data_IF_724176945463
#
_entry.id   IF_724176945463
#
_cell.length_a   1.000
_cell.length_b   1.000
_cell.length_c   1.000
_cell.angle_alpha   90.00
_cell.angle_beta   90.00
_cell.angle_gamma   90.00
#
_symmetry.space_group_name_H-M   'P 1'
#
loop_
_entity.id
_entity.type
_entity.pdbx_description
1 polymer ?
#
# COMPACT_ATOMS: atom_id res chain seq x y z
N UNK A 1 -20.31 1.50 -17.53
CA UNK A 1 -19.47 0.68 -18.80
C UNK A 1 -17.62 0.48 -18.52
N UNK A 2 -17.17 -0.16 -18.98
CA UNK A 2 -15.97 -0.55 -18.87
C UNK A 2 -15.31 0.17 -20.00
N UNK A 3 -14.32 1.16 -19.98
CA UNK A 3 -13.35 1.74 -20.70
C UNK A 3 -12.84 0.84 -21.55
N UNK A 4 -12.03 1.28 -22.93
CA UNK A 4 -11.45 0.39 -23.51
C UNK A 4 -10.17 -0.51 -23.20
N UNK A 5 -10.03 -0.16 -21.99
CA UNK A 5 -9.34 -1.15 -21.43
C UNK A 5 -9.33 -1.88 -20.54
N UNK A 6 -10.92 -2.09 -20.25
CA UNK A 6 -11.72 -3.23 -19.22
C UNK A 6 -11.27 -2.93 -17.65
N UNK A 7 -11.03 -1.38 -17.65
CA UNK A 7 -10.81 -1.24 -16.30
C UNK A 7 -12.35 -0.02 -15.52
N UNK A 8 -12.44 0.06 -14.25
CA UNK A 8 -13.26 0.86 -13.46
C UNK A 8 -12.74 1.33 -12.76
N UNK A 9 -13.17 2.56 -12.30
CA UNK A 9 -12.39 3.02 -10.87
C UNK A 9 -13.66 2.92 -9.86
N UNK A 10 -13.22 2.86 -8.35
CA UNK A 10 -14.15 2.89 -7.51
C UNK A 10 -14.91 4.11 -7.00
N UNK A 11 -15.15 4.93 -7.78
CA UNK A 11 -15.96 6.12 -8.13
C UNK A 11 -17.20 5.48 -9.20
N UNK A 12 -16.62 5.18 -10.22
CA UNK A 12 -17.77 4.68 -10.94
C UNK A 12 -18.71 3.42 -10.93
N UNK A 13 -18.05 2.51 -9.88
CA UNK A 13 -18.44 1.68 -9.27
C UNK A 13 -19.42 1.83 -8.43
N UNK A 14 -19.16 2.43 -7.62
CA UNK A 14 -20.15 3.20 -6.34
C UNK A 14 -21.32 3.96 -7.21
N UNK A 15 -21.29 4.73 -8.31
CA UNK A 15 -22.41 5.64 -9.06
C UNK A 15 -23.14 4.27 -9.68
N UNK A 16 -22.18 2.90 -10.17
CA UNK A 16 -23.34 2.04 -11.00
C UNK A 16 -23.79 1.43 -10.03
N UNK A 17 -23.77 0.91 -8.95
CA UNK A 17 -24.12 0.07 -7.43
C UNK A 17 -25.27 1.32 -6.94
N UNK A 18 -25.26 1.90 -7.33
CA UNK A 18 -26.27 3.23 -6.37
C UNK A 18 -27.31 3.17 -7.64
N UNK A 19 -27.36 3.26 -8.95
CA UNK A 19 -28.19 2.97 -10.44
C UNK A 19 -28.65 1.87 -10.47
N UNK A 20 -28.04 0.95 -9.69
CA UNK A 20 -28.93 -0.31 -9.17
C UNK A 20 -29.25 -0.33 -8.53
N UNK A 21 -29.51 0.60 -7.68
CA UNK A 21 -30.89 0.33 -6.14
C UNK A 21 -30.11 0.35 -5.11
N UNK A 22 -29.01 -0.27 -4.95
CA UNK A 22 -28.39 -0.31 -3.65
C UNK A 22 -27.95 0.60 -2.99
N UNK A 23 -28.27 1.22 -1.76
CA UNK A 23 -28.52 1.64 -0.98
C UNK A 23 -26.65 2.01 -0.58
N UNK A 24 -26.29 3.14 -1.01
CA UNK A 24 -25.09 3.39 -1.04
C UNK A 24 -24.70 4.21 0.60
N UNK A 25 -25.10 3.30 1.74
CA UNK A 25 -24.93 4.19 2.85
C UNK A 25 -23.74 4.28 3.10
N UNK A 26 -23.35 5.40 3.37
CA UNK A 26 -21.82 6.21 3.49
C UNK A 26 -21.13 5.42 4.80
N UNK A 27 -21.69 4.47 5.35
CA UNK A 27 -21.31 3.47 6.59
C UNK A 27 -20.99 2.21 6.25
N UNK A 28 -20.54 1.74 5.17
CA UNK A 28 -20.56 0.48 5.05
C UNK A 28 -19.44 0.36 3.54
N UNK A 29 -18.22 0.41 4.83
CA UNK A 29 -16.80 -0.24 3.62
C UNK A 29 -16.83 -1.25 3.45
N UNK A 30 -17.25 -2.53 4.30
CA UNK A 30 -17.45 -3.92 3.87
C UNK A 30 -18.80 -4.34 3.35
N UNK A 31 -19.80 -3.82 2.79
CA UNK A 31 -20.90 -4.02 1.71
C UNK A 31 -19.74 -3.26 0.48
N UNK A 32 -19.43 -2.53 0.49
CA UNK A 32 -18.70 -1.78 -0.84
C UNK A 32 -17.62 -3.17 -1.41
N UNK A 33 -16.85 -3.96 -0.51
CA UNK A 33 -15.69 -4.37 -1.17
C UNK A 33 -16.34 -6.20 -1.48
N UNK A 34 -17.75 -6.39 -0.85
CA UNK A 34 -18.56 -7.42 -0.83
C UNK A 34 -18.83 -7.59 -2.24
N UNK A 35 -19.65 -6.22 -2.50
CA UNK A 35 -20.12 -5.99 -3.95
C UNK A 35 -19.01 -6.19 -4.68
N UNK A 36 -17.55 -5.77 -4.74
CA UNK A 36 -16.63 -5.72 -5.54
C UNK A 36 -16.05 -7.27 -6.07
N UNK A 37 -16.31 -7.89 -5.44
CA UNK A 37 -15.36 -9.55 -5.16
C UNK A 37 -16.92 -10.34 -5.82
N UNK A 38 -18.21 -10.19 -5.72
CA UNK A 38 -19.31 -10.69 -6.30
C UNK A 38 -19.76 -10.44 -7.67
N UNK A 39 -19.04 -9.30 -8.13
CA UNK A 39 -19.22 -8.75 -9.66
C UNK A 39 -17.73 -9.48 -10.36
N UNK A 40 -16.64 -9.09 -9.62
CA UNK A 40 -15.47 -10.04 -10.25
C UNK A 40 -14.68 -9.21 -10.80
N UNK A 41 -14.87 -8.46 -10.15
CA UNK A 41 -14.59 -6.50 -10.45
C UNK A 41 -13.23 -6.12 -9.65
N UNK A 42 -12.68 -7.22 -9.10
CA UNK A 42 -11.55 -6.87 -7.99
C UNK A 42 -10.42 -7.90 -8.63
N UNK A 43 -10.30 -7.97 -9.92
CA UNK A 43 -8.99 -7.59 -10.93
C UNK A 43 -8.62 -6.37 -10.68
N UNK A 44 -8.32 -5.72 -9.98
CA UNK A 44 -7.11 -4.35 -10.01
C UNK A 44 -5.87 -4.03 -10.86
N UNK A 45 -6.42 -3.05 -11.70
CA UNK A 45 -5.04 -3.05 -12.07
C UNK A 45 -4.39 -1.45 -12.06
N UNK A 46 -4.00 -0.78 -11.31
CA UNK A 46 -3.98 0.57 -11.02
C UNK A 46 -2.90 0.88 -10.61
N UNK A 47 -2.42 2.17 -10.41
CA UNK A 47 -0.97 2.93 -10.32
C UNK A 47 -0.57 3.37 -8.84
N UNK A 48 -0.08 2.98 -8.03
CA UNK A 48 0.01 3.08 -6.41
C UNK A 48 1.01 2.75 -5.62
N UNK A 49 1.66 3.30 -5.13
CA UNK A 49 3.08 3.40 -4.45
C UNK A 49 3.05 2.62 -3.20
N UNK A 50 1.75 2.23 -2.28
CA UNK A 50 1.87 1.95 -1.22
C UNK A 50 1.87 -0.09 -0.80
N UNK A 51 2.53 -0.25 0.08
CA UNK A 51 2.90 -2.30 -0.39
C UNK A 51 1.62 -2.59 0.85
N UNK A 52 0.57 -1.80 1.26
CA UNK A 52 -0.37 -2.72 2.16
C UNK A 52 -1.35 -3.24 1.86
N UNK A 53 -1.59 -4.13 2.05
CA UNK A 53 -3.52 -4.75 2.00
C UNK A 53 -3.81 -5.33 2.67
N UNK A 54 -5.58 -5.23 2.56
CA UNK A 54 -6.43 -5.55 3.44
C UNK A 54 -6.98 -7.14 2.94
N UNK A 55 -6.51 -7.92 4.01
CA UNK A 55 -6.98 -9.19 3.72
C UNK A 55 -8.20 -9.43 4.38
N UNK A 56 -9.65 -9.88 4.00
CA UNK A 56 -10.78 -10.44 4.37
C UNK A 56 -10.33 -11.78 5.26
N UNK A 57 -11.46 -12.25 5.67
CA UNK A 57 -11.77 -13.59 6.10
C UNK A 57 -12.70 -14.36 5.29
N UNK A 58 -12.77 -15.86 5.07
CA UNK A 58 -13.52 -16.51 4.29
C UNK A 58 -15.58 -16.14 5.07
N UNK A 59 -15.42 -16.18 6.40
CA UNK A 59 -16.58 -15.96 7.05
C UNK A 59 -17.47 -14.78 6.96
N UNK A 60 -16.58 -13.66 6.88
CA UNK A 60 -16.79 -12.42 7.24
C UNK A 60 -17.31 -11.67 5.32
N UNK A 61 -16.99 -12.09 4.41
CA UNK A 61 -17.16 -11.70 3.25
C UNK A 61 -18.96 -11.09 3.07
N UNK A 62 -19.87 -11.77 3.91
CA UNK A 62 -20.64 -11.52 3.85
C UNK A 62 -21.65 -11.33 4.97
N UNK A 63 -20.61 -10.68 6.24
CA UNK A 63 -21.31 -10.12 6.92
C UNK A 63 -20.82 -9.12 7.58
N UNK A 64 -21.30 -7.65 7.41
CA UNK A 64 -20.78 -6.28 7.25
C UNK A 64 -20.76 -5.56 8.63
N UNK A 65 -21.69 -5.83 9.51
CA UNK A 65 -22.10 -5.19 11.11
C UNK A 65 -21.01 -5.24 11.61
N UNK A 66 -20.65 -4.48 12.60
CA UNK A 66 -19.44 -4.13 13.11
C UNK A 66 -18.11 -5.32 12.45
N UNK A 67 -17.92 -4.34 11.56
CA UNK A 67 -16.08 -4.87 11.38
C UNK A 67 -15.03 -4.61 12.11
N UNK A 68 -14.37 -5.73 12.42
CA UNK A 68 -13.17 -5.82 13.45
C UNK A 68 -11.89 -6.23 12.49
N UNK A 69 -11.28 -5.18 12.57
CA UNK A 69 -10.04 -4.87 11.86
C UNK A 69 -8.57 -4.90 12.73
N UNK A 70 -7.84 -6.06 12.20
CA UNK A 70 -6.20 -5.99 12.88
C UNK A 70 -5.82 -5.36 12.04
N UNK A 71 -4.73 -4.19 13.05
CA UNK A 71 -4.39 -2.89 12.31
C UNK A 71 -2.94 -2.94 12.89
N UNK A 72 -2.03 -3.70 14.00
CA UNK A 72 -1.22 -3.52 14.59
C UNK A 72 -0.94 -2.12 15.21
N UNK A 73 0.97 -1.85 15.40
CA UNK A 73 0.62 -1.04 16.55
C UNK A 73 0.41 0.57 16.42
N UNK A 74 -0.05 1.19 16.96
CA UNK A 74 -0.37 2.42 16.88
C UNK A 74 0.52 3.72 16.77
N UNK A 75 0.34 4.91 15.93
CA UNK A 75 1.14 5.74 15.04
C UNK A 75 2.03 5.09 14.34
N UNK A 76 1.78 3.86 13.48
CA UNK A 76 2.43 3.46 12.78
C UNK A 76 2.32 3.73 10.97
N UNK A 77 3.00 4.12 10.20
CA UNK A 77 2.54 4.33 8.65
C UNK A 77 1.10 3.71 7.99
N UNK A 78 1.15 2.46 8.37
CA UNK A 78 -0.37 1.68 8.22
C UNK A 78 -1.79 2.11 8.43
N UNK A 79 -1.52 2.30 9.34
CA UNK A 79 -2.49 3.22 10.57
C UNK A 79 -2.95 4.05 9.99
N UNK A 80 -1.45 5.20 9.71
CA UNK A 80 -2.37 6.73 9.33
C UNK A 80 -2.70 7.00 8.19
N UNK A 81 -2.32 6.17 7.20
CA UNK A 81 -2.86 5.84 5.96
C UNK A 81 -4.26 5.36 5.51
N UNK A 82 -3.91 4.32 6.32
CA UNK A 82 -5.79 3.57 6.25
C UNK A 82 -6.65 4.65 6.98
N UNK A 83 -6.19 5.33 8.02
CA UNK A 83 -7.25 6.44 8.61
C UNK A 83 -7.66 7.45 7.46
N UNK A 84 -6.77 7.79 6.91
CA UNK A 84 -6.54 8.69 6.22
C UNK A 84 -7.53 8.43 4.79
N UNK A 85 -7.39 7.26 4.05
CA UNK A 85 -8.25 6.73 3.17
C UNK A 85 -9.46 6.72 3.69
N UNK A 86 -9.66 6.52 5.14
CA UNK A 86 -11.25 6.34 5.78
C UNK A 86 -11.90 7.63 5.68
N UNK A 87 -10.96 8.72 6.77
CA UNK A 87 -11.60 10.07 6.60
C UNK A 87 -11.90 10.66 5.13
N UNK A 88 -10.86 10.02 3.89
CA UNK A 88 -11.24 11.01 2.65
C UNK A 88 -12.37 10.43 1.84
N UNK A 89 -13.20 8.86 2.84
CA UNK A 89 -14.34 8.34 2.22
C UNK A 89 -15.47 8.85 3.01
N UNK A 90 -15.43 9.73 3.96
CA UNK A 90 -16.38 9.85 5.02
C UNK A 90 -16.83 9.15 6.39
N UNK A 91 -15.32 8.05 6.34
CA UNK A 91 -15.62 6.86 7.20
C UNK A 91 -14.75 7.02 8.82
N UNK A 92 -15.52 7.73 9.77
CA UNK A 92 -14.79 7.50 10.86
C UNK A 92 -14.43 6.35 11.77
N UNK A 93 -13.10 6.57 11.80
CA UNK A 93 -12.13 5.29 11.99
C UNK A 93 -12.79 4.73 13.72
N UNK A 94 -12.96 5.33 14.37
CA UNK A 94 -13.35 5.52 15.70
C UNK A 94 -15.19 5.23 15.95
N UNK A 95 -15.58 6.19 14.85
CA UNK A 95 -17.28 5.34 15.40
C UNK A 95 -18.41 4.69 14.32
N UNK A 96 -17.31 4.29 13.20
CA UNK A 96 -17.86 3.19 12.54
C UNK A 96 -16.93 2.30 12.35
N UNK A 97 -16.18 1.64 12.66
CA UNK A 97 -14.96 0.45 13.03
C UNK A 97 -14.52 0.01 14.28
N UNK A 98 -14.36 -1.05 13.95
CA UNK A 98 -13.65 -1.57 15.62
C UNK A 98 -12.22 -1.72 14.88
N UNK A 99 -11.20 -1.42 15.42
CA UNK A 99 -9.73 -1.23 15.22
C UNK A 99 -9.20 -1.82 16.44
N UNK A 100 -8.28 -2.78 16.33
CA UNK A 100 -7.65 -3.64 17.15
C UNK A 100 -6.04 -2.95 16.91
N UNK A 101 -5.42 -2.62 17.74
CA UNK A 101 -3.81 -2.35 17.96
C UNK A 101 -3.13 -2.58 18.77
N UNK A 102 -4.02 -3.44 19.45
CA UNK A 102 -3.09 -4.02 20.85
C UNK A 102 -2.37 -5.20 20.67
N UNK A 103 -1.67 -5.99 18.87
CA UNK A 103 -1.23 -7.37 18.00
C UNK A 103 0.27 -5.95 17.69
N UNK A 104 1.28 -6.40 18.09
CA UNK A 104 2.58 -6.15 17.05
C UNK A 104 2.28 -6.74 15.92
N UNK A 105 2.38 -5.30 14.94
CA UNK A 105 2.22 -5.37 13.54
C UNK A 105 2.84 -6.90 12.91
N UNK A 106 4.02 -7.45 13.46
CA UNK A 106 4.69 -8.67 12.56
C UNK A 106 3.57 -10.10 13.43
N UNK A 107 2.83 -9.75 13.51
CA UNK A 107 1.71 -11.05 14.67
C UNK A 107 0.45 -10.91 14.21
N UNK A 108 -0.01 -10.02 13.45
CA UNK A 108 -1.58 -10.08 12.57
C UNK A 108 -1.48 -10.93 12.18
N UNK A 109 -0.55 -10.57 11.28
CA UNK A 109 -1.16 -12.20 9.97
C UNK A 109 -1.45 -13.72 10.96
N UNK A 110 -0.53 -13.71 11.96
CA UNK A 110 -0.79 -15.16 12.73
C UNK A 110 -2.39 -14.92 13.55
N UNK A 111 -2.58 -14.08 14.47
CA UNK A 111 -3.97 -13.45 14.89
C UNK A 111 -5.17 -14.16 13.78
N UNK A 112 -4.72 -13.07 12.94
CA UNK A 112 -5.98 -13.23 11.72
C UNK A 112 -6.18 -14.76 11.55
N UNK A 113 -4.46 -15.52 10.84
CA UNK A 113 -5.45 -17.24 10.38
C UNK A 113 -5.80 -17.88 11.81
N UNK A 114 -5.38 -17.31 12.99
CA UNK A 114 -6.41 -17.62 13.95
C UNK A 114 -7.48 -17.14 14.63
N UNK A 115 -8.08 -17.07 13.56
CA UNK A 115 -9.57 -16.80 13.49
C UNK A 115 -10.30 -15.15 13.94
N UNK A 116 -8.85 -14.24 14.17
CA UNK A 116 -8.48 -12.84 14.91
C UNK A 116 -9.33 -12.01 13.97
N UNK A 117 -10.61 -10.82 14.08
CA UNK A 117 -10.62 -10.22 13.08
C UNK A 117 -11.25 -10.48 11.79
N UNK A 118 -12.32 -9.83 11.14
CA UNK A 118 -12.63 -9.87 10.26
C UNK A 118 -12.01 -9.33 8.86
N UNK A 119 -11.19 -8.12 9.30
CA UNK A 119 -9.75 -8.05 8.21
C UNK A 119 -8.31 -8.11 9.09
N UNK A 120 -7.78 -7.92 8.18
CA UNK A 120 -6.22 -7.46 8.44
C UNK A 120 -5.53 -6.71 7.43
N UNK A 121 -4.96 -5.73 8.12
CA UNK A 121 -3.86 -4.95 7.23
C UNK A 121 -2.61 -5.59 7.30
N UNK A 122 -2.19 -6.22 5.77
CA UNK A 122 -0.74 -6.85 5.75
C UNK A 122 0.05 -5.78 4.74
N UNK A 123 1.24 -6.18 4.80
CA UNK A 123 2.23 -6.32 3.58
C UNK A 123 2.44 -7.56 3.40
N UNK A 124 3.80 -7.13 2.20
CA UNK A 124 4.00 -8.74 1.66
C UNK A 124 5.02 -9.45 2.44
N UNK A 125 5.52 -10.43 2.03
CA UNK A 125 4.99 -11.37 2.38
C UNK A 125 3.53 -12.26 2.84
N UNK A 126 3.52 -11.62 4.17
CA UNK A 126 2.37 -11.85 4.68
C UNK A 126 0.86 -11.89 3.79
N UNK A 127 0.64 -10.70 3.41
CA UNK A 127 -1.29 -11.16 2.56
C UNK A 127 -0.87 -12.14 1.45
N UNK A 128 0.20 -12.55 0.47
CA UNK A 128 -0.10 -13.28 -0.24
C UNK A 128 0.02 -14.75 0.75
N UNK A 129 0.60 -14.86 1.99
CA UNK A 129 0.50 -15.98 2.21
C UNK A 129 -0.72 -16.39 2.97
N UNK A 130 -0.91 -15.87 3.20
CA UNK A 130 -2.33 -15.75 3.92
C UNK A 130 -3.75 -16.51 3.10
N UNK A 131 -3.65 -16.05 1.90
CA UNK A 131 -4.30 -15.97 0.31
C UNK A 131 -3.65 -17.07 0.11
N UNK A 132 -3.12 -17.88 0.01
CA UNK A 132 -2.62 -19.18 -0.43
C UNK A 132 -2.88 -20.04 0.35
N UNK A 133 -2.63 -19.73 2.25
CA UNK A 133 -3.07 -20.99 2.67
C UNK A 133 -4.40 -20.97 2.57
N UNK A 134 -5.44 -20.05 2.31
CA UNK A 134 -6.82 -20.26 1.99
C UNK A 134 -7.36 -19.54 3.53
N UNK A 135 -6.97 -18.43 4.40
CA UNK A 135 -7.18 -18.33 5.45
C UNK A 135 -7.71 -17.10 5.43
N UNK A 136 -7.37 -16.20 3.96
CA UNK A 136 -7.96 -14.80 3.92
C UNK A 136 -8.39 -14.72 2.27
N UNK A 137 -8.51 -13.61 1.93
CA UNK A 137 -8.46 -12.88 0.17
C UNK A 137 -7.74 -11.33 0.82
N UNK A 138 -7.16 -11.00 -0.23
CA UNK A 138 -6.50 -9.46 -0.57
C UNK A 138 -7.64 -8.92 -1.15
N UNK A 139 -8.26 -7.84 -0.50
CA UNK A 139 -9.64 -7.32 -1.11
C UNK A 139 -9.51 -6.09 -1.65
N UNK A 140 -8.37 -5.41 -1.09
CA UNK A 140 -7.90 -3.26 -1.30
C UNK A 140 -6.70 -4.01 -1.96
N UNK A 141 -5.77 -2.55 -1.75
CA UNK A 141 -4.26 -1.50 -1.62
C UNK A 141 -4.35 -0.69 -0.82
N UNK A 142 -4.50 -0.54 0.29
CA UNK A 142 -3.78 1.04 0.64
C UNK A 142 -3.41 2.05 -0.41
N UNK A 143 -2.09 1.49 -1.09
CA UNK A 143 -1.33 2.04 -2.50
C UNK A 143 -2.33 2.76 -2.51
N UNK A 144 -3.36 2.36 -3.63
CA UNK A 144 -4.31 2.33 -4.47
C UNK A 144 -4.85 3.89 -4.02
N UNK A 145 -5.38 3.51 -3.05
CA UNK A 145 -6.64 4.45 -2.17
C UNK A 145 -5.63 6.01 -1.79
N UNK A 146 -4.72 5.67 -1.45
CA UNK A 146 -3.69 6.97 -0.71
C UNK A 146 -3.36 7.92 -1.56
N UNK A 147 -2.74 7.73 -3.16
CA UNK A 147 -2.20 8.08 -3.73
C UNK A 147 -0.58 7.78 -3.34
N UNK A 148 0.04 8.72 -4.10
CA UNK A 148 1.64 8.66 -4.55
C UNK A 148 2.13 8.97 -3.15
N UNK A 149 2.08 8.42 -1.99
CA UNK A 149 3.05 8.51 -0.40
C UNK A 149 4.02 7.85 -0.65
N UNK A 150 5.24 8.42 -0.13
CA UNK A 150 6.59 7.74 -0.34
C UNK A 150 6.41 7.11 0.87
N UNK A 151 6.89 5.66 0.78
CA UNK A 151 7.14 4.49 1.76
C UNK A 151 8.15 4.64 2.34
N UNK A 152 9.77 4.06 1.77
CA UNK A 152 10.95 4.43 2.18
C UNK A 152 11.80 5.29 1.43
N UNK A 153 12.56 6.35 2.62
CA UNK A 153 13.53 7.25 2.05
C UNK A 153 14.96 6.46 2.50
N UNK A 154 16.01 6.94 1.37
CA UNK A 154 17.44 7.18 2.45
C UNK A 154 17.87 8.24 2.92
N UNK A 155 18.41 8.21 4.12
CA UNK A 155 18.77 9.43 4.52
C UNK A 155 20.28 9.40 5.18
N UNK A 156 20.52 10.79 4.87
CA UNK A 156 21.97 10.84 5.62
C UNK A 156 22.16 12.21 6.12
N UNK A 157 23.27 12.14 7.23
CA UNK A 157 23.56 13.12 7.63
C UNK A 157 24.31 14.79 6.38
N UNK A 158 23.90 15.72 6.29
CA UNK A 158 24.50 16.73 5.74
C UNK A 158 25.75 17.06 5.92
N UNK A 159 26.15 16.82 6.79
CA UNK A 159 28.04 17.03 6.85
C UNK A 159 28.82 15.57 5.95
N UNK A 160 27.64 14.38 5.82
CA UNK A 160 28.71 13.35 5.24
C UNK A 160 28.72 13.00 3.87
N UNK A 161 26.83 14.27 3.24
CA UNK A 161 26.85 14.40 2.08
C UNK A 161 28.05 15.35 1.41
N UNK A 162 28.09 16.13 2.05
CA UNK A 162 29.07 16.94 1.68
C UNK A 162 30.89 16.63 1.75
N UNK A 163 30.86 15.31 2.98
CA UNK A 163 32.56 14.88 3.03
C UNK A 163 32.67 13.97 1.89
N UNK A 164 31.33 13.37 1.19
CA UNK A 164 31.49 11.85 0.61
C UNK A 164 30.41 11.79 -0.84
N UNK A 165 30.58 13.06 -1.27
CA UNK A 165 29.63 13.30 -2.74
C UNK A 165 29.61 11.95 -3.23
N UNK A 166 31.05 11.66 -3.22
CA UNK A 166 31.17 10.23 -4.63
C UNK A 166 30.86 9.21 -4.25
N UNK A 167 30.70 8.68 -3.02
CA UNK A 167 30.52 7.50 -2.04
C UNK A 167 28.63 7.56 -2.31
N UNK A 168 27.90 9.01 -2.08
CA UNK A 168 26.41 9.10 -2.14
C UNK A 168 25.86 8.79 -3.72
N UNK A 169 26.82 9.26 -4.49
CA UNK A 169 26.90 9.40 -5.59
C UNK A 169 26.74 7.76 -6.53
N UNK A 170 27.75 7.42 -6.15
CA UNK A 170 27.84 5.46 -6.55
C UNK A 170 26.72 5.01 -5.81
N UNK A 171 26.41 5.31 -4.89
CA UNK A 171 24.87 4.34 -3.84
C UNK A 171 23.42 5.13 -5.02
N UNK A 172 23.34 6.09 -5.58
CA UNK A 172 22.45 6.44 -5.77
C UNK A 172 22.26 6.18 -7.30
N UNK A 173 23.13 5.47 -8.26
CA UNK A 173 23.84 5.14 -9.20
C UNK A 173 23.42 4.05 -8.98
N UNK A 174 23.48 3.49 -7.99
CA UNK A 174 23.70 1.30 -8.25
C UNK A 174 22.06 1.54 -7.73
N UNK A 175 21.62 2.09 -6.96
CA UNK A 175 20.03 2.05 -6.55
C UNK A 175 19.22 2.12 -8.30
N UNK A 176 19.46 3.77 -9.37
CA UNK A 176 18.42 3.35 -9.74
C UNK A 176 19.10 2.20 -11.23
N UNK A 177 19.89 1.66 -11.42
CA UNK A 177 20.14 0.47 -12.23
C UNK A 177 19.36 -0.73 -11.16
N UNK A 178 19.11 -1.03 -9.92
CA UNK A 178 18.01 -1.29 -9.46
C UNK A 178 16.45 -1.44 -10.12
N UNK A 179 16.77 0.28 -10.31
CA UNK A 179 15.04 0.33 -10.53
C UNK A 179 14.83 0.27 -12.11
N UNK A 180 15.84 0.64 -13.11
CA UNK A 180 16.00 0.34 -14.47
C UNK A 180 15.72 -1.32 -14.79
N UNK A 181 16.43 -1.71 -14.04
CA UNK A 181 16.21 -3.40 -13.87
C UNK A 181 14.65 -3.86 -13.88
N UNK A 182 14.14 -3.37 -12.15
CA UNK A 182 12.66 -3.92 -12.66
C UNK A 182 11.56 -3.17 -13.40
N UNK A 183 11.87 -2.04 -13.65
CA UNK A 183 11.09 -1.29 -15.29
C UNK A 183 11.08 -2.01 -16.01
N UNK A 184 12.04 -2.96 -16.67
CA UNK A 184 12.57 -3.51 -18.04
C UNK A 184 12.59 -4.61 -17.47
N UNK A 185 12.31 -5.50 -16.98
CA UNK A 185 12.24 -7.33 -16.53
C UNK A 185 10.38 -7.70 -16.24
N UNK A 186 10.48 -8.77 -16.64
CA UNK A 186 9.03 -9.46 -16.38
C UNK A 186 8.93 -9.50 -14.99
N UNK A 187 8.34 -9.85 -14.14
CA UNK A 187 7.86 -10.07 -12.45
C UNK A 187 8.79 -11.28 -12.19
N UNK A 188 8.41 -12.04 -13.13
CA UNK A 188 9.56 -13.87 -13.03
C UNK A 188 10.60 -13.43 -12.87
N UNK A 189 11.25 -12.65 -13.80
CA UNK A 189 12.74 -12.67 -14.03
C UNK A 189 12.88 -11.61 -12.61
N UNK A 190 12.38 -10.40 -12.14
CA UNK A 190 12.90 -10.18 -11.02
C UNK A 190 12.87 -10.93 -10.02
N UNK A 191 11.70 -12.01 -9.50
CA UNK A 191 11.22 -12.73 -8.28
C UNK A 191 12.90 -13.60 -8.26
N UNK A 192 12.88 -14.47 -9.69
CA UNK A 192 14.02 -14.95 -10.09
C UNK A 192 15.51 -14.40 -9.53
N UNK A 193 15.33 -13.07 -9.88
CA UNK A 193 16.76 -12.19 -9.48
C UNK A 193 16.84 -11.75 -7.45
N UNK A 194 15.79 -11.31 -7.17
CA UNK A 194 15.79 -11.28 -5.69
C UNK A 194 15.56 -12.65 -4.77
N UNK A 195 15.29 -13.44 -5.36
CA UNK A 195 14.72 -14.48 -4.56
C UNK A 195 16.27 -15.14 -3.35
N UNK A 196 17.37 -14.84 -3.83
CA UNK A 196 18.64 -15.36 -2.95
C UNK A 196 17.93 -14.28 -1.39
N UNK A 197 17.53 -12.97 -1.71
CA UNK A 197 17.50 -12.34 -0.50
C UNK A 197 16.18 -12.69 0.26
N UNK A 198 15.13 -13.65 -0.25
CA UNK A 198 14.69 -13.96 0.54
C UNK A 198 14.01 -15.63 0.32
N UNK A 199 15.26 -16.32 1.04
CA UNK A 199 15.35 -17.24 1.26
C UNK A 199 14.02 -18.60 1.78
N UNK A 200 13.27 -17.73 2.71
CA UNK A 200 12.08 -18.60 2.94
C UNK A 200 10.94 -18.21 2.16
N UNK A 201 10.86 -17.48 1.06
CA UNK A 201 9.41 -17.50 0.19
C UNK A 201 10.30 -18.23 -1.23
N UNK A 202 9.31 -19.23 -1.49
CA UNK A 202 8.77 -20.17 -2.71
C UNK A 202 8.84 -19.01 -3.89
N UNK A 203 9.34 -19.35 -5.07
CA UNK A 203 9.60 -18.33 -6.00
C UNK A 203 7.97 -18.50 -6.73
N UNK A 204 7.13 -19.30 -6.66
CA UNK A 204 6.08 -18.91 -6.92
C UNK A 204 5.01 -17.84 -6.34
N UNK A 205 5.13 -18.32 -4.88
CA UNK A 205 5.37 -16.71 -3.98
C UNK A 205 5.73 -15.50 -4.09
N UNK A 206 6.84 -15.75 -4.63
CA UNK A 206 7.64 -14.09 -4.86
C UNK A 206 7.46 -13.75 -5.76
N UNK A 207 6.89 -14.54 -6.81
CA UNK A 207 6.73 -13.76 -8.72
C UNK A 207 5.10 -13.29 -8.12
N UNK A 208 4.48 -13.54 -7.14
CA UNK A 208 3.19 -13.19 -7.21
C UNK A 208 2.90 -12.19 -6.20
N UNK A 209 3.94 -11.69 -5.22
CA UNK A 209 3.98 -10.56 -4.74
C UNK A 209 4.59 -9.85 -5.89
N UNK A 210 5.77 -9.95 -6.71
CA UNK A 210 6.61 -8.85 -7.87
C UNK A 210 5.18 -8.36 -8.32
N UNK A 211 4.61 -9.41 -8.93
CA UNK A 211 3.54 -9.18 -10.11
C UNK A 211 2.45 -8.19 -9.37
N UNK A 212 2.06 -7.69 -8.13
CA UNK A 212 1.54 -7.44 -7.54
C UNK A 212 1.57 -6.03 -7.29
N UNK A 213 3.08 -5.74 -6.95
CA UNK A 213 3.64 -4.65 -6.76
C UNK A 213 3.98 -3.98 -8.31
N UNK A 214 4.50 -4.99 -9.36
CA UNK A 214 4.63 -4.58 -10.34
C UNK A 214 2.84 -3.92 -11.25
N UNK A 215 2.18 -4.28 -10.80
CA UNK A 215 0.69 -3.64 -11.30
C UNK A 215 0.51 -2.62 -11.11
N UNK A 216 0.51 -2.59 -9.54
CA UNK A 216 -0.12 -1.39 -8.31
C UNK A 216 1.01 -0.04 -8.80
N UNK A 217 2.21 0.04 -9.74
CA UNK A 217 3.10 0.52 -9.97
C UNK A 217 3.76 1.19 -8.65
N UNK A 218 4.27 0.08 -7.77
CA UNK A 218 4.68 0.49 -6.50
C UNK A 218 6.13 1.00 -6.69
N UNK A 219 6.69 1.04 -7.28
CA UNK A 219 8.38 0.96 -7.86
C UNK A 219 8.40 2.31 -9.06
N UNK A 220 8.95 3.32 -8.67
CA UNK A 220 9.08 4.09 -9.58
C UNK A 220 10.30 4.20 -10.61
N UNK A 221 10.11 4.52 -11.60
CA UNK A 221 11.16 4.80 -12.85
C UNK A 221 12.14 5.27 -12.48
N UNK A 222 12.54 5.99 -11.20
CA UNK A 222 13.61 7.03 -11.09
C UNK A 222 13.55 7.49 -9.62
N UNK A 223 14.65 7.86 -8.69
CA UNK A 223 15.08 7.85 -7.42
C UNK A 223 14.33 9.56 -6.88
N UNK A 224 13.57 10.23 -7.70
CA UNK A 224 13.61 11.57 -7.32
C UNK A 224 12.34 11.54 -6.43
N UNK A 225 12.57 12.03 -5.23
CA UNK A 225 11.38 12.47 -4.14
C UNK A 225 11.08 13.39 -4.92
N UNK A 226 9.70 13.64 -5.17
CA UNK A 226 8.54 14.50 -5.44
C UNK A 226 8.28 15.24 -3.95
N UNK A 227 8.08 16.70 -4.65
CA UNK A 227 7.56 17.88 -3.73
C UNK A 227 6.19 17.48 -3.24
N UNK A 228 5.61 16.90 -4.70
CA UNK A 228 3.68 17.16 -4.15
C UNK A 228 3.72 15.29 -3.08
N UNK A 229 4.49 14.44 -3.20
CA UNK A 229 4.42 13.03 -2.53
C UNK A 229 4.72 13.54 -1.01
N UNK A 230 5.45 14.41 -1.19
CA UNK A 230 6.12 14.85 0.38
C UNK A 230 4.79 15.71 1.34
N UNK A 231 4.48 16.66 0.33
CA UNK A 231 3.34 17.12 0.68
C UNK A 231 2.48 16.37 1.22
N UNK A 232 1.57 14.93 0.31
CA UNK A 232 0.94 13.92 0.79
C UNK A 232 1.48 13.64 2.09
N UNK A 233 2.58 13.37 2.20
CA UNK A 233 2.98 12.42 3.56
C UNK A 233 2.74 13.71 4.37
N UNK A 234 3.03 14.54 4.51
CA UNK A 234 3.14 15.70 5.48
C UNK A 234 1.08 15.82 5.81
N UNK A 235 0.53 15.91 4.64
CA UNK A 235 -0.62 15.67 5.23
C UNK A 235 -1.61 15.09 5.77
N UNK A 236 -0.82 13.68 5.49
CA UNK A 236 -1.47 11.92 6.16
C UNK A 236 -1.19 12.36 7.89
N UNK A 237 0.17 12.54 8.02
CA UNK A 237 1.20 12.70 9.41
C UNK A 237 0.51 14.02 10.32
N UNK A 238 0.03 14.89 9.40
CA UNK A 238 -0.69 16.06 10.73
C UNK A 238 -2.47 15.92 10.68
N UNK A 239 -2.71 15.37 9.84
CA UNK A 239 -4.35 14.37 10.35
C UNK A 239 -3.85 13.66 11.22
N UNK A 240 -3.31 12.54 11.24
CA UNK A 240 -3.18 11.89 12.70
C UNK A 240 -2.79 12.34 13.47
N UNK A 241 -2.30 13.84 13.74
CA UNK A 241 -1.89 14.37 14.77
C UNK A 241 -0.35 14.17 15.45
N UNK A 242 0.49 13.43 14.69
CA UNK A 242 1.75 13.18 14.81
C UNK A 242 3.24 13.89 13.91
N UNK A 243 2.64 14.91 12.77
CA UNK A 243 2.94 16.61 12.36
C UNK A 243 2.39 17.18 13.28
N UNK A 244 3.66 17.92 14.61
CA UNK A 244 3.23 19.05 15.03
C UNK A 244 3.46 20.12 14.43
N UNK A 245 4.28 20.05 13.37
CA UNK A 245 4.78 21.00 12.74
C UNK A 245 5.47 20.97 11.22
N UNK A 246 5.24 21.52 10.11
CA UNK A 246 5.25 21.14 8.63
C UNK A 246 6.66 21.33 8.34
N UNK A 247 7.48 20.35 7.82
CA UNK A 247 9.16 21.00 7.32
C UNK A 247 9.01 21.38 5.66
N UNK A 248 9.56 22.24 5.45
CA UNK A 248 9.95 22.78 4.50
C UNK A 248 11.00 21.77 3.46
N UNK A 249 10.42 21.40 1.77
CA UNK A 249 11.04 20.58 1.54
C UNK A 249 12.11 20.66 1.25
N UNK A 250 12.63 21.83 0.94
CA UNK A 250 14.09 21.78 0.85
C UNK A 250 15.26 21.58 1.92
N UNK A 251 14.60 21.59 2.98
CA UNK A 251 15.00 21.87 4.32
C UNK A 251 15.59 20.42 4.28
N UNK A 252 15.07 19.33 3.94
CA UNK A 252 14.98 17.73 4.33
C UNK A 252 15.03 16.77 3.07
N UNK A 253 14.79 17.65 2.10
CA UNK A 253 15.17 16.49 0.89
C UNK A 253 15.99 16.88 -0.23
N UNK A 254 16.95 16.22 -0.31
CA UNK A 254 18.38 16.79 -1.95
C UNK A 254 17.91 15.48 -2.83
N UNK A 255 17.44 16.09 -4.18
CA UNK A 255 17.07 15.54 -5.03
C UNK A 255 18.33 15.48 -6.48
N UNK A 256 19.36 16.34 -5.64
CA UNK A 256 20.24 16.51 -7.05
C UNK A 256 21.27 15.35 -7.40
N UNK A 257 21.64 14.32 -6.28
CA UNK A 257 22.31 12.99 -6.67
C UNK A 257 21.18 11.82 -7.33
N UNK A 258 19.68 12.05 -7.55
CA UNK A 258 19.18 11.23 -7.90
C UNK A 258 18.51 11.89 -9.55
N UNK A 259 18.50 13.26 -9.53
CA UNK A 259 18.77 13.73 -11.03
C UNK A 259 19.90 13.40 -11.89
N UNK A 260 20.83 13.58 -11.09
CA UNK A 260 22.66 12.88 -11.96
C UNK A 260 21.99 11.34 -12.14
N UNK A 261 21.33 10.45 -11.50
CA UNK A 261 21.56 9.22 -11.95
C UNK A 261 20.80 8.89 -12.90
N UNK A 262 19.21 9.53 -13.00
CA UNK A 262 18.29 9.62 -13.88
C UNK A 262 19.01 9.75 -15.21
N UNK A 263 19.98 10.82 -15.57
CA UNK A 263 20.39 11.00 -16.78
C UNK A 263 21.34 9.75 -17.51
#
# INVERSE_FOLDING_TARGET
EKDETGFTSVKFLAESLKAMGYPMHKKKFGTYMEHLLDLGLVEKTGIYHYPYRIVASKEKLHDVENMFILLGQTGGMPEMVFEFILKKNDIDPKADLSIDQSIDFGSTAAAFSGGQGDFTIEFEPHATSLEAKGDGYVVASLGEDSGYVPYTAFSAKKSYLEAHPDTIQAFTNALQKGMDYVSSHTPEEIAKMIQPQFEETDLETLTTIVTRYHQQDTWKSNLIFEEDAFTLLQNILEESGELPQRVPYEDLVNTDFAKKAAE
#
